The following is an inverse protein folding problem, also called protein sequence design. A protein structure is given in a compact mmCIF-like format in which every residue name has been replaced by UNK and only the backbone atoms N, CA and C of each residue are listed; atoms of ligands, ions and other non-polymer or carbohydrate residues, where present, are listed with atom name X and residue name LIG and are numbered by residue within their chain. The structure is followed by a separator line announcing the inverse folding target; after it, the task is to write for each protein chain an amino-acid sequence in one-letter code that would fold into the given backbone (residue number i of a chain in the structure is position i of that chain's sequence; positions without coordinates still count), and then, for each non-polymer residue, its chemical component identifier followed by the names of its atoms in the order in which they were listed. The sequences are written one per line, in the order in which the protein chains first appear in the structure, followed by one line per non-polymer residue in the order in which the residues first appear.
data_IF_528051490910
#
_entry.id   IF_528051490910
#
_cell.length_a   1.000
_cell.length_b   1.000
_cell.length_c   1.000
_cell.angle_alpha   90.00
_cell.angle_beta   90.00
_cell.angle_gamma   90.00
#
_symmetry.space_group_name_H-M   'P 1'
#
loop_
_entity.id
_entity.type
_entity.pdbx_description
1 polymer ?
#
# COMPACT_ATOMS: atom_id res chain seq x y z
N UNK A 1 -28.52 37.42 -4.36
CA UNK A 1 -26.96 37.33 -4.24
C UNK A 1 -27.10 39.07 -4.34
N UNK A 2 -26.11 39.72 -3.43
CA UNK A 2 -25.69 41.54 -3.87
C UNK A 2 -24.72 40.83 -4.60
N UNK A 3 -24.05 41.82 -5.54
CA UNK A 3 -22.63 41.93 -6.08
C UNK A 3 -22.50 43.52 -6.65
N UNK A 4 -21.52 43.89 -6.99
CA UNK A 4 -20.62 45.41 -7.36
C UNK A 4 -19.72 44.89 -8.13
N UNK A 5 -20.51 45.59 -9.40
CA UNK A 5 -19.44 45.35 -10.41
C UNK A 5 -18.74 46.39 -11.21
N UNK A 6 -17.45 47.12 -10.95
CA UNK A 6 -16.42 47.52 -10.57
C UNK A 6 -15.98 48.18 -12.43
N UNK A 7 -15.73 46.82 -12.91
CA UNK A 7 -14.65 47.13 -14.24
C UNK A 7 -15.78 45.74 -15.26
N UNK A 8 -16.26 46.06 -16.52
CA UNK A 8 -16.38 44.52 -17.53
C UNK A 8 -15.58 45.51 -18.56
N UNK A 9 -15.25 44.19 -18.93
CA UNK A 9 -14.06 44.38 -20.37
C UNK A 9 -15.12 44.83 -21.12
N UNK A 10 -14.24 45.40 -22.71
CA UNK A 10 -14.96 45.84 -23.87
C UNK A 10 -15.96 44.07 -24.73
N UNK A 11 -16.84 43.79 -24.40
CA UNK A 11 -17.07 42.54 -24.29
C UNK A 11 -18.70 42.38 -24.67
N UNK A 12 -19.07 41.06 -25.35
CA UNK A 12 -19.95 40.38 -25.34
C UNK A 12 -20.72 40.08 -24.01
N UNK A 13 -22.27 40.48 -23.93
CA UNK A 13 -22.83 39.62 -21.94
C UNK A 13 -21.98 38.45 -21.92
N UNK A 14 -21.77 38.36 -20.20
CA UNK A 14 -21.13 37.67 -19.18
C UNK A 14 -22.22 37.51 -18.10
N UNK A 15 -22.55 36.31 -17.49
CA UNK A 15 -23.49 36.30 -16.44
C UNK A 15 -22.48 35.74 -15.47
N UNK A 16 -23.36 35.67 -14.61
CA UNK A 16 -23.14 35.65 -12.88
C UNK A 16 -24.02 34.40 -12.55
N UNK A 17 -23.36 33.01 -12.00
CA UNK A 17 -24.21 31.89 -11.90
C UNK A 17 -23.36 31.32 -10.69
N UNK A 18 -24.15 30.54 -10.07
CA UNK A 18 -23.84 29.53 -9.02
C UNK A 18 -23.71 28.08 -9.34
N UNK A 19 -23.26 27.12 -9.41
CA UNK A 19 -22.93 25.83 -8.90
C UNK A 19 -23.46 25.47 -7.59
N UNK A 20 -24.30 24.93 -7.45
CA UNK A 20 -25.43 23.62 -6.40
C UNK A 20 -25.12 22.31 -6.59
N UNK A 21 -25.35 21.90 -5.46
CA UNK A 21 -25.47 20.28 -5.52
C UNK A 21 -27.48 20.75 -4.51
N UNK A 22 -28.11 19.68 -5.37
CA UNK A 22 -28.83 19.28 -4.81
C UNK A 22 -29.13 18.10 -5.57
N UNK A 23 -30.47 17.04 -4.74
CA UNK A 23 -30.28 15.46 -4.67
C UNK A 23 -30.25 14.96 -6.20
N UNK A 24 -30.57 15.58 -7.33
CA UNK A 24 -30.45 15.23 -8.68
C UNK A 24 -29.05 15.59 -9.38
N UNK A 25 -28.04 15.92 -8.53
CA UNK A 25 -26.10 16.18 -8.73
C UNK A 25 -25.83 17.94 -8.76
N UNK A 26 -24.77 18.44 -9.20
CA UNK A 26 -24.27 19.09 -9.86
C UNK A 26 -25.23 20.02 -10.69
N UNK A 27 -25.41 21.30 -10.21
CA UNK A 27 -26.25 22.00 -11.71
C UNK A 27 -25.53 23.58 -11.43
N UNK A 28 -25.48 24.44 -12.71
CA UNK A 28 -25.10 25.69 -12.69
C UNK A 28 -26.51 26.09 -12.46
N UNK A 29 -26.55 27.55 -11.85
CA UNK A 29 -28.04 28.16 -12.02
C UNK A 29 -27.73 29.57 -12.31
N UNK A 30 -28.03 30.03 -13.75
CA UNK A 30 -27.58 31.51 -13.84
C UNK A 30 -28.20 32.58 -13.06
N UNK A 31 -27.90 33.38 -12.87
CA UNK A 31 -28.31 34.67 -11.85
C UNK A 31 -28.67 35.50 -12.68
N UNK A 32 -27.93 35.99 -14.04
CA UNK A 32 -28.11 36.96 -14.75
C UNK A 32 -26.84 37.63 -15.53
N UNK A 33 -27.17 38.53 -16.69
CA UNK A 33 -26.19 39.92 -17.36
C UNK A 33 -25.42 40.53 -15.71
N UNK A 34 -23.78 40.65 -16.42
CA UNK A 34 -23.32 41.36 -15.58
C UNK A 34 -23.50 42.80 -15.66
N UNK A 35 -24.09 43.55 -14.98
CA UNK A 35 -24.36 44.84 -15.21
C UNK A 35 -23.29 45.87 -14.02
N UNK A 36 -22.44 46.86 -14.80
CA UNK A 36 -21.92 48.20 -13.92
C UNK A 36 -22.71 48.33 -12.66
N UNK A 37 -21.86 48.65 -11.61
CA UNK A 37 -22.57 49.26 -10.23
C UNK A 37 -23.34 47.51 -9.65
N UNK A 38 -24.09 48.14 -8.21
CA UNK A 38 -24.73 47.10 -7.54
C UNK A 38 -26.03 46.85 -8.09
N UNK A 39 -26.03 45.83 -7.78
CA UNK A 39 -26.94 44.57 -8.56
C UNK A 39 -27.51 43.85 -7.23
N UNK A 40 -28.70 43.16 -7.56
CA UNK A 40 -29.25 42.13 -6.86
C UNK A 40 -29.87 41.04 -8.19
N UNK A 41 -28.38 40.11 -7.96
CA UNK A 41 -28.77 38.84 -8.86
C UNK A 41 -29.93 37.50 -8.46
N UNK A 42 -30.71 36.97 -8.81
CA UNK A 42 -31.86 36.56 -7.99
C UNK A 42 -32.28 35.12 -9.38
N UNK A 43 -32.33 34.16 -8.76
CA UNK A 43 -32.48 32.96 -9.79
C UNK A 43 -33.48 32.31 -8.89
N UNK A 44 -34.21 31.31 -9.26
CA UNK A 44 -35.29 30.70 -8.22
C UNK A 44 -34.30 28.80 -8.80
N UNK A 45 -34.39 28.61 -7.32
CA UNK A 45 -33.61 27.27 -7.30
C UNK A 45 -34.77 25.96 -7.13
N UNK A 46 -35.33 25.65 -7.77
CA UNK A 46 -36.27 24.42 -7.60
C UNK A 46 -35.70 23.47 -7.12
N UNK A 47 -36.39 22.25 -6.38
CA UNK A 47 -35.53 20.90 -5.68
C UNK A 47 -34.89 21.11 -4.23
N UNK A 48 -34.74 22.60 -4.15
CA UNK A 48 -34.17 22.55 -2.67
C UNK A 48 -34.51 23.24 -1.79
N UNK A 49 -36.11 22.29 -1.22
CA UNK A 49 -36.44 21.92 -0.53
C UNK A 49 -36.31 21.71 0.89
N UNK A 50 -35.14 20.93 0.89
CA UNK A 50 -34.83 19.62 1.73
C UNK A 50 -33.11 20.35 2.38
N UNK A 51 -33.05 21.20 1.63
CA UNK A 51 -31.34 22.05 1.26
C UNK A 51 -30.95 22.20 0.04
N UNK A 52 -29.80 22.87 -0.55
CA UNK A 52 -28.98 23.35 -0.78
C UNK A 52 -27.76 23.51 -0.58
N UNK A 53 -26.71 22.54 -1.07
CA UNK A 53 -25.54 23.42 -0.98
C UNK A 53 -24.59 24.02 -2.01
N UNK A 54 -24.23 25.71 -1.75
CA UNK A 54 -23.31 26.00 -2.00
C UNK A 54 -22.15 25.63 -2.80
N UNK A 55 -21.19 25.42 -4.02
CA UNK A 55 -20.31 24.62 -4.48
C UNK A 55 -19.09 25.73 -5.06
N UNK A 56 -19.80 26.66 -5.69
CA UNK A 56 -18.95 27.26 -6.64
C UNK A 56 -19.49 28.99 -7.07
N UNK A 57 -19.05 29.83 -7.10
CA UNK A 57 -19.70 30.59 -8.35
C UNK A 57 -18.77 30.76 -9.61
N UNK A 58 -19.57 31.05 -10.85
CA UNK A 58 -18.73 31.14 -11.73
C UNK A 58 -19.02 31.89 -13.20
N UNK A 59 -18.25 33.16 -13.24
CA UNK A 59 -18.55 34.47 -14.30
C UNK A 59 -18.29 33.73 -15.96
N UNK A 60 -19.55 33.52 -15.99
CA UNK A 60 -19.91 32.37 -18.04
C UNK A 60 -19.99 33.65 -18.95
N UNK A 61 -19.64 33.08 -19.80
CA UNK A 61 -19.48 33.22 -21.45
C UNK A 61 -21.18 33.30 -21.28
N UNK A 62 -22.11 34.15 -22.37
CA UNK A 62 -23.07 34.22 -22.62
C UNK A 62 -22.93 33.12 -23.92
N UNK A 63 -24.16 31.91 -23.36
CA UNK A 63 -24.58 30.86 -24.59
C UNK A 63 -24.58 31.35 -26.10
N UNK A 64 -23.13 29.88 -26.39
CA UNK A 64 -22.57 29.95 -27.58
C UNK A 64 -21.65 31.20 -28.29
N UNK A 65 -20.84 31.80 -26.57
CA UNK A 65 -19.84 32.51 -26.97
C UNK A 65 -18.68 32.16 -26.41
N UNK A 66 -17.29 32.30 -27.05
CA UNK A 66 -16.11 32.09 -26.59
C UNK A 66 -15.43 33.26 -26.82
N UNK A 67 -15.62 34.64 -26.90
CA UNK A 67 -15.10 36.13 -26.89
C UNK A 67 -14.21 35.79 -25.35
N UNK A 68 -13.40 36.91 -25.54
CA UNK A 68 -12.70 36.54 -24.31
C UNK A 68 -13.60 37.46 -23.10
N UNK A 69 -13.07 37.08 -22.30
CA UNK A 69 -13.89 38.18 -20.76
C UNK A 69 -12.95 38.82 -19.66
N UNK A 70 -13.27 39.86 -18.95
CA UNK A 70 -12.90 40.47 -18.41
C UNK A 70 -13.95 41.29 -17.49
N UNK A 71 -13.53 40.73 -16.00
CA UNK A 71 -14.50 41.47 -15.21
C UNK A 71 -13.89 41.33 -13.98
N UNK A 72 -14.40 42.71 -13.13
CA UNK A 72 -13.79 42.90 -11.72
C UNK A 72 -15.46 42.95 -10.28
N UNK A 73 -15.63 42.13 -9.88
CA UNK A 73 -16.99 42.55 -9.21
C UNK A 73 -16.50 41.82 -7.53
N UNK A 74 -17.21 42.47 -6.78
CA UNK A 74 -17.06 42.24 -5.02
C UNK A 74 -18.87 41.36 -5.05
N UNK A 75 -18.94 40.10 -4.28
CA UNK A 75 -20.08 39.19 -4.36
C UNK A 75 -20.29 40.39 -2.31
N UNK A 76 -21.19 40.87 -2.47
CA UNK A 76 -21.42 41.66 -0.79
C UNK A 76 -21.99 40.89 -0.08
N UNK A 77 -22.83 40.28 -0.24
CA UNK A 77 -24.35 39.19 0.21
C UNK A 77 -24.49 37.98 -0.50
N UNK A 78 -25.02 36.48 0.14
CA UNK A 78 -26.16 35.87 0.05
C UNK A 78 -27.25 35.19 0.61
N UNK A 79 -28.25 35.28 -0.08
CA UNK A 79 -29.62 35.10 0.44
C UNK A 79 -30.25 33.91 0.29
N UNK A 80 -30.74 33.46 0.80
CA UNK A 80 -32.04 32.24 0.57
C UNK A 80 -33.26 32.94 0.86
N UNK A 81 -33.95 33.61 -0.19
CA UNK A 81 -34.85 34.72 0.37
C UNK A 81 -34.60 36.01 0.86
N UNK A 82 -35.43 35.49 2.12
CA UNK A 82 -34.42 37.50 2.54
C UNK A 82 -33.79 36.31 3.96
N UNK A 83 -33.50 35.05 3.79
CA UNK A 83 -32.53 34.87 4.80
C UNK A 83 -31.20 34.91 4.55
N UNK A 84 -30.19 35.74 5.19
CA UNK A 84 -28.83 35.51 4.92
C UNK A 84 -28.42 33.99 5.08
N UNK A 85 -27.15 33.72 4.12
CA UNK A 85 -26.39 32.60 3.97
C UNK A 85 -24.98 33.01 4.25
N UNK A 86 -24.26 32.63 5.86
CA UNK A 86 -23.15 32.90 5.89
C UNK A 86 -22.01 32.11 4.83
N UNK A 87 -21.71 32.57 3.66
CA UNK A 87 -21.21 31.92 2.90
C UNK A 87 -19.87 32.72 3.13
N UNK A 88 -19.10 33.04 4.09
CA UNK A 88 -17.79 33.28 4.72
C UNK A 88 -17.02 34.19 3.24
N UNK A 89 -17.58 35.51 3.10
CA UNK A 89 -17.45 35.62 1.73
C UNK A 89 -15.71 36.08 2.18
N UNK A 90 -15.64 37.39 3.37
CA UNK A 90 -14.47 37.91 4.05
C UNK A 90 -13.15 37.12 4.40
N UNK A 91 -13.88 35.42 4.89
CA UNK A 91 -12.79 34.54 4.80
C UNK A 91 -11.57 34.43 3.75
N UNK A 92 -10.01 34.90 3.75
CA UNK A 92 -9.34 34.56 2.86
C UNK A 92 -9.50 32.93 2.61
N UNK A 93 -9.64 31.95 3.50
CA UNK A 93 -9.43 31.13 2.79
C UNK A 93 -10.83 29.95 2.67
N UNK A 94 -11.69 30.80 2.54
CA UNK A 94 -13.03 30.14 2.35
C UNK A 94 -13.40 30.00 0.58
N UNK A 95 -12.48 30.93 -0.15
CA UNK A 95 -13.08 30.61 -1.56
C UNK A 95 -11.47 30.61 -2.55
N UNK A 96 -11.50 30.01 -3.39
CA UNK A 96 -10.25 29.85 -4.45
C UNK A 96 -10.38 29.50 -5.62
N UNK A 97 -9.78 30.49 -6.68
CA UNK A 97 -9.70 29.82 -7.60
C UNK A 97 -10.01 28.04 -7.96
N UNK A 98 -10.40 27.54 -9.00
CA UNK A 98 -10.72 26.32 -9.31
C UNK A 98 -8.94 25.61 -9.72
N UNK A 99 -8.73 24.41 -9.70
CA UNK A 99 -7.40 24.09 -9.45
C UNK A 99 -7.05 23.92 -11.07
N UNK A 100 -8.29 23.53 -11.67
CA UNK A 100 -8.36 22.84 -12.86
C UNK A 100 -8.46 24.09 -14.04
N UNK A 101 -8.13 25.18 -13.56
CA UNK A 101 -8.25 26.79 -14.25
C UNK A 101 -7.66 26.34 -15.52
N UNK A 102 -7.82 26.95 -16.86
CA UNK A 102 -7.89 26.51 -17.98
C UNK A 102 -6.50 27.23 -18.62
N UNK A 103 -5.79 27.22 -19.32
CA UNK A 103 -4.67 27.55 -19.71
C UNK A 103 -5.54 29.56 -20.60
N UNK A 104 -5.10 30.47 -20.45
CA UNK A 104 -5.13 31.38 -20.74
C UNK A 104 -6.38 32.11 -20.01
N UNK A 105 -7.10 31.68 -18.71
CA UNK A 105 -7.38 31.94 -17.87
C UNK A 105 -6.74 32.58 -16.60
N UNK A 106 -7.49 33.55 -16.03
CA UNK A 106 -6.70 34.17 -14.76
C UNK A 106 -7.63 34.59 -13.96
N UNK A 107 -7.60 33.94 -12.81
CA UNK A 107 -8.75 34.50 -11.67
C UNK A 107 -8.05 34.77 -10.24
N UNK A 108 -8.15 36.22 -9.82
CA UNK A 108 -7.40 36.76 -8.65
C UNK A 108 -8.47 36.72 -7.57
N UNK A 109 -8.63 35.72 -6.24
CA UNK A 109 -10.09 36.11 -5.06
C UNK A 109 -9.73 36.52 -4.05
N UNK A 110 -9.98 37.35 -3.46
CA UNK A 110 -9.28 37.88 -2.53
C UNK A 110 -10.53 39.18 -1.58
N UNK A 111 -10.41 38.56 -0.22
CA UNK A 111 -11.16 39.46 0.88
C UNK A 111 -11.29 40.84 0.43
N UNK A 112 -12.67 41.32 0.39
CA UNK A 112 -13.13 42.77 -0.28
C UNK A 112 -14.10 43.65 1.17
N UNK A 113 -13.43 44.06 2.27
CA UNK A 113 -14.21 44.28 3.67
C UNK A 113 -14.60 42.68 3.91
N UNK A 114 -16.28 42.86 3.98
CA UNK A 114 -17.05 41.61 4.66
C UNK A 114 -17.51 40.72 3.54
N UNK A 115 -17.24 41.19 2.38
CA UNK A 115 -17.38 40.65 0.58
C UNK A 115 -16.50 39.58 0.08
N UNK A 116 -16.36 39.27 -0.77
CA UNK A 116 -15.80 38.70 -1.82
C UNK A 116 -14.77 39.32 -2.98
N UNK A 117 -13.98 39.88 -2.89
CA UNK A 117 -13.37 40.25 -4.55
C UNK A 117 -12.96 38.82 -5.49
N UNK A 118 -13.25 39.39 -6.88
CA UNK A 118 -13.47 38.49 -7.86
C UNK A 118 -12.43 39.26 -9.10
N UNK A 119 -11.68 38.95 -9.14
CA UNK A 119 -11.02 39.67 -10.33
C UNK A 119 -11.16 38.91 -11.75
N UNK A 120 -11.38 38.47 -12.78
CA UNK A 120 -11.63 37.37 -13.90
C UNK A 120 -10.77 38.20 -15.05
N UNK A 121 -9.87 37.48 -15.55
CA UNK A 121 -9.80 37.71 -17.46
C UNK A 121 -9.46 36.34 -18.00
N UNK A 122 -10.88 35.51 -18.98
CA UNK A 122 -10.17 34.59 -19.49
C UNK A 122 -10.30 35.05 -21.34
N UNK A 123 -9.03 34.21 -21.76
CA UNK A 123 -9.00 33.86 -23.22
C UNK A 123 -10.05 32.49 -23.38
N UNK A 124 -10.10 31.64 -22.50
CA UNK A 124 -10.57 30.47 -22.48
C UNK A 124 -11.82 30.09 -22.96
N UNK A 125 -12.21 29.10 -23.36
CA UNK A 125 -13.93 29.05 -23.72
C UNK A 125 -14.24 28.30 -22.59
N UNK A 126 -13.51 27.72 -21.93
CA UNK A 126 -14.52 27.49 -20.20
C UNK A 126 -14.98 28.67 -19.73
N UNK A 127 -15.80 28.54 -18.90
CA UNK A 127 -16.19 29.35 -17.59
C UNK A 127 -15.00 29.23 -16.71
N UNK A 128 -14.56 30.49 -16.14
CA UNK A 128 -14.16 30.59 -14.56
C UNK A 128 -14.58 30.26 -13.52
N UNK A 129 -14.39 28.91 -12.69
CA UNK A 129 -14.71 28.65 -11.76
C UNK A 129 -14.09 29.18 -10.65
N UNK A 130 -14.74 30.25 -9.24
CA UNK A 130 -14.38 29.82 -8.04
C UNK A 130 -15.05 29.08 -6.87
N UNK A 131 -14.64 28.03 -6.47
CA UNK A 131 -15.23 27.08 -5.67
C UNK A 131 -14.63 27.30 -4.32
N UNK A 132 -15.97 27.11 -3.34
CA UNK A 132 -15.79 27.20 -2.13
C UNK A 132 -15.03 26.15 -0.89
N UNK A 133 -13.67 26.60 -1.00
CA UNK A 133 -12.85 25.80 0.04
C UNK A 133 -13.47 25.24 1.41
N UNK A 134 -14.28 24.13 1.31
CA UNK A 134 -14.49 22.85 2.25
C UNK A 134 -13.52 22.14 2.33
N UNK A 135 -12.94 21.47 1.23
CA UNK A 135 -11.87 20.83 1.53
C UNK A 135 -10.40 20.97 1.36
N UNK A 136 -9.29 20.65 1.63
CA UNK A 136 -7.79 21.13 1.67
C UNK A 136 -7.16 21.03 0.53
N UNK A 137 -6.41 21.91 -0.29
CA UNK A 137 -5.86 21.98 -1.46
C UNK A 137 -5.47 20.96 -2.11
N UNK A 138 -4.62 20.55 -0.77
CA UNK A 138 -3.89 19.11 -1.14
C UNK A 138 -4.40 17.91 -0.39
N UNK A 139 -4.94 17.09 -0.55
CA UNK A 139 -5.22 15.88 0.42
C UNK A 139 -4.54 15.81 1.29
N UNK A 140 -4.75 15.17 2.30
CA UNK A 140 -3.56 14.68 3.12
C UNK A 140 -3.79 12.81 3.10
N UNK A 141 -2.59 12.29 2.35
CA UNK A 141 -2.84 10.94 2.37
C UNK A 141 -1.74 9.81 2.97
N UNK A 142 -1.93 8.99 3.38
CA UNK A 142 -0.87 8.03 4.11
C UNK A 142 -0.60 6.57 2.90
N UNK A 143 1.00 6.75 2.54
CA UNK A 143 1.01 5.91 1.85
C UNK A 143 2.00 4.46 2.18
N UNK A 144 1.62 3.22 1.49
CA UNK A 144 2.53 2.08 1.74
C UNK A 144 2.98 2.15 0.04
N UNK A 145 4.73 2.30 0.35
CA UNK A 145 5.16 2.21 -1.15
C UNK A 145 5.56 3.41 -1.49
N UNK A 146 6.26 3.19 -2.92
CA UNK A 146 6.36 4.37 -3.93
C UNK A 146 5.47 5.25 -3.92
N UNK A 147 5.98 6.47 -4.43
CA UNK A 147 4.53 7.49 -4.77
C UNK A 147 4.03 7.23 -6.26
N UNK A 148 3.26 7.07 -6.34
CA UNK A 148 2.24 7.49 -7.87
C UNK A 148 2.54 8.52 -8.77
N UNK A 149 4.29 8.81 -8.61
CA UNK A 149 4.43 9.56 -9.34
C UNK A 149 5.93 9.22 -10.14
N UNK A 150 6.66 9.84 -11.26
CA UNK A 150 7.91 9.73 -11.81
C UNK A 150 9.04 9.50 -10.49
N UNK A 151 8.60 10.13 -9.63
CA UNK A 151 9.55 10.23 -8.43
C UNK A 151 9.14 9.46 -6.80
N UNK A 152 9.46 7.84 -7.18
CA UNK A 152 8.80 7.44 -6.20
C UNK A 152 8.69 7.91 -4.67
N UNK A 153 9.77 9.19 -4.32
CA UNK A 153 10.33 9.76 -2.98
C UNK A 153 9.50 10.63 -2.99
N UNK A 154 8.51 10.86 -3.79
CA UNK A 154 7.70 12.64 -3.90
C UNK A 154 6.42 12.64 -2.71
N UNK A 155 6.68 13.72 -2.08
CA UNK A 155 5.86 13.81 -0.88
C UNK A 155 4.82 14.39 -1.15
N UNK A 156 4.39 14.89 -2.43
CA UNK A 156 3.21 15.59 -3.11
C UNK A 156 3.13 15.08 -4.71
N UNK A 157 2.27 14.48 -5.24
CA UNK A 157 1.68 14.10 -6.42
C UNK A 157 0.58 14.18 -7.07
N UNK A 158 0.15 14.51 -7.99
CA UNK A 158 -1.08 14.06 -8.67
C UNK A 158 -1.08 12.99 -9.10
N UNK A 159 -2.83 12.46 -8.90
CA UNK A 159 -3.58 11.20 -8.80
C UNK A 159 -5.21 10.80 -8.47
N UNK A 160 -5.92 10.56 -9.70
CA UNK A 160 -7.01 9.92 -9.43
C UNK A 160 -7.73 9.14 -8.39
N UNK A 161 -8.20 9.50 -7.25
CA UNK A 161 -8.41 8.13 -6.56
C UNK A 161 -9.94 7.77 -6.76
N UNK A 162 -10.69 8.55 -6.25
CA UNK A 162 -11.82 8.28 -6.86
C UNK A 162 -12.53 8.97 -8.07
N UNK A 163 -12.34 10.29 -8.32
CA UNK A 163 -12.90 11.33 -9.33
C UNK A 163 -12.19 11.00 -10.89
N UNK A 164 -12.49 11.56 -11.94
CA UNK A 164 -11.82 11.40 -12.85
C UNK A 164 -11.18 12.52 -13.52
N UNK A 165 -10.59 13.06 -12.37
CA UNK A 165 -9.40 13.95 -13.11
C UNK A 165 -8.51 13.91 -11.70
N UNK A 166 -7.25 14.44 -11.97
CA UNK A 166 -6.26 14.02 -11.05
C UNK A 166 -6.54 14.85 -9.48
N UNK A 167 -6.67 14.81 -8.60
CA UNK A 167 -6.51 15.17 -7.32
C UNK A 167 -4.94 15.28 -6.51
N UNK A 168 -4.82 16.49 -5.96
CA UNK A 168 -3.18 17.01 -5.54
C UNK A 168 -3.55 16.63 -4.40
N UNK A 169 -2.51 15.25 -4.27
CA UNK A 169 -2.14 14.68 -2.53
C UNK A 169 -0.95 15.21 -2.13
N UNK A 170 -0.62 15.19 -0.44
CA UNK A 170 0.26 15.05 0.12
C UNK A 170 0.60 14.25 1.11
N UNK A 171 1.61 13.79 1.42
CA UNK A 171 2.25 12.09 1.67
C UNK A 171 2.60 12.96 2.97
N UNK A 172 1.57 12.43 4.36
CA UNK A 172 1.48 12.83 5.86
C UNK A 172 2.55 11.54 6.39
N UNK A 173 2.38 10.53 6.23
CA UNK A 173 3.11 9.22 6.80
C UNK A 173 3.48 7.95 5.49
N UNK A 174 4.42 7.51 5.95
CA UNK A 174 4.64 6.40 4.88
C UNK A 174 4.26 5.06 5.80
N UNK A 175 3.94 4.05 5.20
CA UNK A 175 4.14 2.66 6.05
C UNK A 175 4.58 1.34 4.86
N UNK A 176 5.15 0.65 5.60
CA UNK A 176 5.89 -0.61 4.82
C UNK A 176 4.65 -1.46 4.42
N UNK A 177 3.36 -1.38 4.91
CA UNK A 177 1.83 -1.78 4.04
C UNK A 177 1.13 -1.28 4.69
N UNK A 178 -0.32 -1.31 3.97
CA UNK A 178 -1.54 -1.50 4.88
C UNK A 178 -2.44 -2.30 4.58
N UNK A 179 -3.41 -2.68 5.75
CA UNK A 179 -4.20 -3.95 6.01
C UNK A 179 -4.79 -4.00 4.63
N UNK A 180 -5.07 -4.85 4.35
CA UNK A 180 -5.96 -5.14 2.60
C UNK A 180 -5.03 -4.60 1.69
N UNK A 181 -4.30 -3.69 1.71
CA UNK A 181 -3.87 -3.14 0.20
C UNK A 181 -1.92 -3.48 0.02
N UNK A 182 -1.50 -4.15 1.05
CA UNK A 182 -0.11 -4.75 1.14
C UNK A 182 0.75 -3.13 0.90
N UNK A 183 1.97 -3.16 0.17
CA UNK A 183 3.14 -2.27 -0.30
C UNK A 183 2.52 -1.10 -1.67
N UNK A 184 1.70 -1.29 -1.85
CA UNK A 184 1.21 -0.46 -2.94
C UNK A 184 -0.06 0.20 -2.70
N UNK A 185 -0.38 0.97 -1.78
CA UNK A 185 -2.00 1.81 -1.34
C UNK A 185 -1.56 2.98 -0.52
N UNK A 186 -2.85 3.67 -0.93
CA UNK A 186 -3.09 5.09 -0.43
C UNK A 186 -4.46 4.76 0.62
N UNK A 187 -4.14 5.62 2.22
CA UNK A 187 -5.33 5.50 2.92
C UNK A 187 -5.40 7.17 3.35
N UNK A 188 -6.85 7.50 2.68
CA UNK A 188 -7.00 8.97 2.77
C UNK A 188 -8.84 8.89 3.44
N UNK A 189 -8.55 10.28 3.92
CA UNK A 189 -10.15 10.65 4.27
C UNK A 189 -11.24 10.44 3.31
N UNK A 190 -12.27 9.44 3.25
CA UNK A 190 -13.25 9.12 2.32
C UNK A 190 -13.72 10.60 2.30
N UNK A 191 -14.53 10.93 2.97
CA UNK A 191 -15.41 11.89 2.97
C UNK A 191 -15.06 13.67 2.22
N UNK A 192 -13.53 13.57 2.94
CA UNK A 192 -12.95 14.57 2.26
C UNK A 192 -13.16 14.75 0.61
N UNK A 193 -12.04 13.35 0.18
CA UNK A 193 -12.31 12.96 -1.21
C UNK A 193 -14.04 12.92 -2.05
N UNK A 194 -14.59 12.06 -1.33
CA UNK A 194 -15.65 12.37 -2.03
C UNK A 194 -16.37 13.86 -2.59
N UNK A 195 -16.62 14.66 -1.28
CA UNK A 195 -16.47 15.89 -1.82
C UNK A 195 -15.91 16.83 -3.08
N UNK A 196 -14.92 16.32 -3.04
CA UNK A 196 -13.77 16.72 -3.87
C UNK A 196 -14.08 16.21 -5.29
N UNK A 197 -14.13 14.85 -5.36
CA UNK A 197 -14.48 13.83 -6.57
C UNK A 197 -15.93 13.97 -7.16
N UNK A 198 -17.54 14.52 -6.08
CA UNK A 198 -18.03 15.37 -6.77
C UNK A 198 -18.33 16.26 -7.54
N UNK A 199 -17.07 17.04 -8.01
CA UNK A 199 -16.94 18.34 -8.79
C UNK A 199 -16.92 17.89 -10.14
N UNK A 200 -15.16 16.54 -10.18
CA UNK A 200 -14.77 15.95 -10.97
C UNK A 200 -15.43 14.70 -11.84
N UNK A 201 -16.57 14.33 -11.46
CA UNK A 201 -17.20 13.17 -11.58
C UNK A 201 -16.60 12.25 -10.66
N UNK A 202 -17.50 11.29 -10.06
CA UNK A 202 -16.47 9.79 -9.56
C UNK A 202 -17.07 8.84 -10.05
N UNK A 203 -16.37 7.54 -9.78
CA UNK A 203 -16.91 6.41 -10.38
C UNK A 203 -16.33 5.73 -8.90
N UNK A 204 -17.58 4.64 -8.98
CA UNK A 204 -17.45 3.67 -7.63
C UNK A 204 -17.30 2.50 -8.27
N UNK A 205 -16.76 2.07 -9.47
CA UNK A 205 -16.40 0.73 -9.78
C UNK A 205 -15.04 0.43 -9.08
N UNK A 206 -15.84 -0.96 -8.80
CA UNK A 206 -14.24 -1.58 -8.30
C UNK A 206 -14.48 -1.36 -6.32
N UNK A 207 -15.24 -0.56 -5.80
CA UNK A 207 -15.44 -0.52 -4.48
C UNK A 207 -15.50 -1.76 -3.78
N UNK A 208 -14.75 -1.56 -2.73
CA UNK A 208 -15.59 -2.61 -1.83
C UNK A 208 -15.37 -2.18 -0.33
N UNK A 209 -16.59 -2.29 0.15
CA UNK A 209 -16.94 -1.92 1.56
C UNK A 209 -16.49 -2.85 2.52
N UNK A 210 -15.30 -2.26 3.21
CA UNK A 210 -14.77 -3.55 4.67
C UNK A 210 -14.81 -2.68 5.97
N UNK A 211 -15.18 -3.37 6.95
CA UNK A 211 -14.58 -3.39 8.47
C UNK A 211 -13.97 -3.65 9.52
N UNK A 212 -12.81 -2.79 9.30
CA UNK A 212 -11.45 -3.37 9.70
C UNK A 212 -11.33 -3.30 11.62
N UNK A 213 -11.22 -4.55 12.57
CA UNK A 213 -11.42 -5.17 13.49
C UNK A 213 -10.05 -5.32 14.45
N UNK A 214 -10.27 -4.87 15.43
CA UNK A 214 -8.87 -5.67 16.15
C UNK A 214 -9.68 -6.91 16.75
N UNK A 215 -8.04 -7.86 17.21
CA UNK A 215 -8.62 -9.62 17.08
C UNK A 215 -9.43 -10.07 17.93
N UNK A 216 -9.83 -9.07 18.70
CA UNK A 216 -11.26 -9.14 19.90
C UNK A 216 -12.49 -8.52 19.53
N UNK A 217 -12.87 -9.30 18.22
CA UNK A 217 -14.34 -8.76 17.36
C UNK A 217 -15.62 -9.45 18.37
N UNK A 218 -16.26 -8.15 19.51
CA UNK A 218 -17.47 -8.65 20.44
C UNK A 218 -18.45 -9.11 19.46
N UNK A 219 -18.75 -10.02 19.57
CA UNK A 219 -19.56 -11.27 19.03
C UNK A 219 -20.81 -10.50 18.37
N UNK A 220 -21.15 -9.07 19.27
CA UNK A 220 -22.45 -8.65 18.79
C UNK A 220 -22.24 -7.41 17.77
N UNK A 221 -21.18 -7.24 17.10
CA UNK A 221 -20.58 -6.58 16.42
C UNK A 221 -21.68 -6.55 14.73
N UNK A 222 -21.85 -8.03 13.96
CA UNK A 222 -22.62 -8.57 13.30
C UNK A 222 -23.71 -8.23 13.60
N UNK A 223 -24.46 -7.74 14.55
CA UNK A 223 -26.00 -7.77 14.81
C UNK A 223 -26.34 -6.64 14.89
N UNK A 224 -25.00 -5.26 15.74
CA UNK A 224 -25.00 -3.95 15.40
C UNK A 224 -24.79 -3.38 14.27
N UNK A 225 -24.24 -4.10 13.36
CA UNK A 225 -23.51 -3.54 11.94
C UNK A 225 -24.95 -3.52 11.05
N UNK A 226 -25.81 -4.99 11.35
CA UNK A 226 -27.48 -5.27 11.02
C UNK A 226 -28.18 -4.04 11.35
N UNK A 227 -28.34 -3.99 12.62
CA UNK A 227 -29.25 -2.80 13.09
C UNK A 227 -28.88 -0.97 12.44
N UNK A 228 -27.64 -0.67 12.25
CA UNK A 228 -27.43 -0.20 11.77
C UNK A 228 -27.73 0.08 9.88
N UNK A 229 -27.92 -0.89 9.40
CA UNK A 229 -28.23 -1.36 8.11
C UNK A 229 -27.13 -1.50 6.85
N UNK A 230 -26.16 -1.95 8.25
CA UNK A 230 -24.77 -2.73 6.93
C UNK A 230 -24.85 -4.25 7.62
N UNK A 231 -25.30 -4.66 6.24
CA UNK A 231 -25.46 -6.41 5.94
C UNK A 231 -23.75 -6.86 5.75
N UNK A 232 -23.21 -7.55 6.45
CA UNK A 232 -21.83 -8.36 6.20
C UNK A 232 -22.41 -9.65 5.34
N UNK A 233 -21.58 -8.80 4.02
CA UNK A 233 -21.52 -10.06 3.65
C UNK A 233 -20.72 -11.34 3.60
N UNK A 234 -19.33 -11.46 3.84
CA UNK A 234 -18.39 -11.95 4.24
C UNK A 234 -17.71 -11.59 5.41
N UNK A 235 -16.96 -12.73 6.15
CA UNK A 235 -16.50 -12.24 7.14
C UNK A 235 -15.05 -13.42 7.47
N UNK A 236 -13.44 -12.47 7.15
CA UNK A 236 -12.29 -13.13 6.96
C UNK A 236 -11.41 -12.43 8.01
N UNK A 237 -10.95 -13.93 8.77
CA UNK A 237 -10.25 -14.32 10.08
C UNK A 237 -8.70 -13.83 9.51
N UNK A 238 -7.80 -13.60 9.92
CA UNK A 238 -6.18 -13.43 9.85
C UNK A 238 -6.03 -15.10 10.00
N UNK A 239 -6.33 -15.82 10.73
CA UNK A 239 -6.41 -17.18 10.91
C UNK A 239 -7.06 -17.83 9.22
N UNK A 240 -8.13 -17.37 9.35
CA UNK A 240 -8.45 -18.15 7.63
C UNK A 240 -7.58 -17.70 6.58
N UNK A 241 -6.88 -16.64 6.49
CA UNK A 241 -5.97 -16.31 5.63
C UNK A 241 -4.62 -16.39 5.67
N UNK A 242 -4.33 -16.98 6.93
CA UNK A 242 -2.92 -18.02 7.01
C UNK A 242 -3.13 -19.06 6.14
N UNK A 243 -4.33 -19.83 7.01
CA UNK A 243 -4.74 -21.10 6.37
C UNK A 243 -4.33 -21.08 4.61
N UNK A 244 -5.30 -20.29 4.18
CA UNK A 244 -5.45 -20.00 2.70
C UNK A 244 -3.57 -19.83 2.03
N UNK A 245 -3.19 -19.05 2.68
CA UNK A 245 -1.86 -18.92 2.20
C UNK A 245 -1.13 -20.06 2.13
N UNK A 246 -1.26 -20.97 3.56
CA UNK A 246 -0.59 -22.32 3.46
C UNK A 246 -1.17 -23.49 2.90
N UNK A 247 -2.28 -23.18 1.67
CA UNK A 247 -2.27 -23.88 0.23
C UNK A 247 -1.92 -23.49 -0.61
N UNK A 248 -1.48 -22.19 -0.68
CA UNK A 248 -1.04 -21.76 -2.19
C UNK A 248 0.49 -22.59 -3.12
N UNK A 249 0.39 -22.61 -4.22
CA UNK A 249 1.26 -23.32 -4.79
C UNK A 249 2.74 -22.91 -4.06
N UNK A 250 3.06 -21.86 -3.73
CA UNK A 250 4.00 -21.42 -3.08
C UNK A 250 4.60 -22.28 -1.83
N UNK A 251 3.60 -22.31 -0.64
CA UNK A 251 3.93 -22.87 0.63
C UNK A 251 4.07 -24.58 0.12
N UNK A 252 3.33 -24.78 -0.97
CA UNK A 252 3.71 -26.21 -1.23
C UNK A 252 4.77 -26.67 -1.25
N UNK A 253 5.30 -25.60 -2.31
CA UNK A 253 6.62 -25.72 -2.62
C UNK A 253 7.83 -26.04 -2.17
N UNK A 254 7.64 -25.04 -1.08
CA UNK A 254 8.81 -24.93 -0.12
C UNK A 254 8.43 -26.12 0.90
N UNK A 255 7.23 -26.82 1.14
CA UNK A 255 7.38 -28.12 2.08
C UNK A 255 7.96 -29.58 1.00
N UNK A 256 7.93 -29.43 -0.42
CA UNK A 256 8.72 -30.30 -1.12
C UNK A 256 10.08 -29.96 -1.26
N UNK A 257 10.56 -29.31 -1.16
CA UNK A 257 11.63 -28.12 -1.19
C UNK A 257 12.43 -28.68 0.67
N UNK A 258 11.70 -28.82 1.56
CA UNK A 258 11.91 -29.44 2.66
C UNK A 258 12.31 -31.04 3.00
N UNK A 259 11.11 -31.71 1.90
CA UNK A 259 11.55 -32.84 1.89
C UNK A 259 12.64 -33.16 1.29
N UNK A 260 12.85 -32.62 -0.28
CA UNK A 260 13.65 -32.54 -0.76
C UNK A 260 15.37 -32.74 0.03
N UNK A 261 15.35 -31.32 0.68
CA UNK A 261 16.34 -31.29 1.93
C UNK A 261 17.06 -32.08 2.50
N UNK A 262 15.36 -32.86 3.07
CA UNK A 262 15.77 -33.75 4.37
C UNK A 262 16.11 -35.40 3.54
N UNK A 263 15.71 -35.54 1.92
CA UNK A 263 16.41 -36.82 1.66
C UNK A 263 17.68 -36.46 1.30
N UNK A 264 17.95 -34.93 0.70
CA UNK A 264 19.64 -34.62 0.71
C UNK A 264 20.64 -35.43 1.92
N UNK A 265 20.26 -34.85 3.01
CA UNK A 265 20.35 -35.17 4.35
C UNK A 265 21.07 -36.92 4.39
N UNK A 266 19.31 -36.98 4.41
CA UNK A 266 19.68 -38.32 4.25
C UNK A 266 20.72 -39.90 3.56
N UNK A 267 21.01 -38.97 2.08
CA UNK A 267 21.60 -39.44 1.33
C UNK A 267 23.05 -39.05 1.49
N UNK A 268 23.37 -37.76 2.08
CA UNK A 268 24.89 -37.71 2.92
C UNK A 268 25.35 -38.70 3.96
N UNK A 269 24.62 -39.08 4.70
CA UNK A 269 24.29 -39.77 6.23
C UNK A 269 24.82 -41.21 5.35
N UNK A 270 24.01 -41.69 4.50
CA UNK A 270 24.42 -42.96 3.83
C UNK A 270 25.74 -42.89 2.96
N UNK A 271 26.54 -41.50 2.62
CA UNK A 271 27.62 -41.81 1.73
C UNK A 271 28.28 -41.70 2.93
N UNK A 272 28.58 -41.09 3.93
CA UNK A 272 29.41 -40.96 5.07
C UNK A 272 29.96 -42.22 5.72
N UNK A 273 28.34 -42.95 6.01
CA UNK A 273 28.63 -44.33 6.62
C UNK A 273 28.95 -45.59 5.59
N UNK A 274 28.82 -45.13 4.46
CA UNK A 274 28.93 -45.80 3.37
C UNK A 274 31.07 -46.06 3.30
N UNK A 275 31.41 -44.39 3.51
CA UNK A 275 33.03 -44.46 3.01
C UNK A 275 33.34 -44.75 4.39
N UNK A 276 32.82 -44.05 5.82
CA UNK A 276 33.91 -45.40 6.85
C UNK A 276 33.46 -47.12 7.04
N UNK A 277 32.83 -47.38 6.56
CA UNK A 277 32.38 -48.71 6.15
C UNK A 277 33.62 -49.65 5.23
N UNK A 278 34.03 -48.68 4.09
CA UNK A 278 35.16 -49.29 3.59
C UNK A 278 36.19 -48.97 4.05
N UNK A 279 36.54 -47.60 5.00
CA UNK A 279 37.70 -47.32 5.27
C UNK A 279 37.90 -48.29 6.56
N UNK A 280 36.91 -48.80 6.95
CA UNK A 280 37.27 -49.93 8.46
C UNK A 280 37.96 -50.87 8.23
N UNK A 281 38.07 -51.72 7.01
CA UNK A 281 39.20 -52.46 6.81
C UNK A 281 40.51 -52.70 6.41
N UNK A 282 40.79 -51.04 5.96
CA UNK A 282 41.90 -50.66 6.12
C UNK A 282 42.78 -50.27 7.73
N UNK A 283 41.91 -49.73 8.12
CA UNK A 283 42.18 -48.84 9.04
C UNK A 283 42.32 -50.08 10.59
N UNK A 284 41.72 -51.23 10.33
CA UNK A 284 41.81 -52.51 11.32
C UNK A 284 43.13 -53.18 11.08
N UNK A 285 44.03 -53.10 10.25
CA UNK A 285 45.40 -53.50 10.15
C UNK A 285 46.09 -52.74 10.66
N UNK A 286 46.09 -51.48 10.25
CA UNK A 286 47.05 -50.38 11.24
C UNK A 286 46.89 -50.36 12.21
N UNK A 287 45.84 -50.05 13.17
CA UNK A 287 45.53 -50.19 14.22
C UNK A 287 46.10 -51.59 14.70
N UNK A 288 46.06 -52.53 14.38
CA UNK A 288 46.55 -53.99 14.93
C UNK A 288 48.48 -53.71 14.82
N UNK A 289 48.67 -53.31 13.87
CA UNK A 289 50.08 -53.08 13.71
C UNK A 289 50.57 -51.99 15.15
N UNK A 290 49.72 -51.26 15.41
CA UNK A 290 49.85 -49.67 15.96
C UNK A 290 49.50 -50.61 17.81
N UNK A 291 48.91 -51.82 18.04
CA UNK A 291 48.03 -52.66 19.29
C UNK A 291 49.71 -53.15 19.36
N UNK A 292 50.61 -54.05 18.45
CA UNK A 292 51.62 -54.77 18.33
C UNK A 292 52.78 -53.90 19.00
N UNK A 293 52.39 -52.45 18.87
CA UNK A 293 53.80 -51.36 19.17
C UNK A 293 53.57 -51.23 20.30
N UNK A 294 52.54 -51.51 21.19
CA UNK A 294 52.10 -51.21 22.93
C UNK A 294 51.28 -49.82 23.10
N UNK A 295 50.24 -49.58 21.81
CA UNK A 295 50.01 -48.10 22.11
C UNK A 295 48.25 -48.67 22.81
N UNK A 296 47.92 -48.07 23.29
CA UNK A 296 46.67 -47.75 24.52
C UNK A 296 46.05 -47.65 23.58
N UNK A 297 44.51 -48.47 23.85
CA UNK A 297 42.78 -48.72 23.62
C UNK A 297 42.46 -46.94 23.17
N UNK A 298 42.30 -46.56 24.24
CA UNK A 298 42.02 -44.80 25.04
C UNK A 298 42.55 -43.93 23.52
N UNK A 299 44.16 -43.81 23.44
CA UNK A 299 44.67 -43.11 22.48
C UNK A 299 44.25 -43.43 21.01
N UNK A 300 43.78 -44.63 20.79
CA UNK A 300 43.60 -45.01 19.00
C UNK A 300 42.04 -44.60 18.86
N UNK A 301 41.52 -44.21 19.90
CA UNK A 301 39.76 -43.90 19.78
C UNK A 301 39.58 -42.93 20.09
N UNK A 302 40.67 -42.36 20.99
CA UNK A 302 40.87 -40.80 20.56
C UNK A 302 41.09 -40.14 19.23
N UNK A 303 42.40 -40.46 18.83
CA UNK A 303 42.96 -40.90 17.28
C UNK A 303 42.21 -40.36 15.84
N UNK A 304 41.39 -41.67 16.18
CA UNK A 304 40.14 -41.85 15.27
C UNK A 304 39.15 -40.83 15.43
N UNK A 305 38.68 -40.19 16.77
CA UNK A 305 37.48 -39.24 16.52
C UNK A 305 38.15 -37.82 16.12
N UNK A 306 39.15 -37.79 16.64
CA UNK A 306 39.99 -36.41 16.04
C UNK A 306 39.89 -36.59 14.39
N UNK A 307 40.35 -37.48 13.79
CA UNK A 307 40.55 -37.67 12.50
C UNK A 307 39.29 -37.68 11.91
N UNK A 308 37.96 -37.78 12.68
CA UNK A 308 36.45 -37.78 11.77
C UNK A 308 36.58 -36.99 11.97
N UNK A 309 36.53 -36.28 13.41
CA UNK A 309 35.91 -34.80 13.41
C UNK A 309 36.59 -33.78 12.67
N UNK A 310 37.83 -33.86 12.10
CA UNK A 310 38.16 -33.10 11.04
C UNK A 310 37.79 -33.00 9.97
N UNK A 311 37.52 -34.43 9.55
CA UNK A 311 37.43 -34.78 8.26
C UNK A 311 35.96 -34.05 8.01
N UNK A 312 35.28 -34.61 9.19
CA UNK A 312 33.99 -33.99 8.91
C UNK A 312 33.29 -32.13 9.47
N UNK A 313 34.21 -32.08 9.88
CA UNK A 313 34.45 -30.34 10.68
C UNK A 313 34.81 -29.91 9.27
N UNK A 314 36.08 -30.18 8.48
CA UNK A 314 36.13 -29.15 7.37
C UNK A 314 34.91 -29.46 6.62
N UNK A 315 34.46 -30.69 6.04
CA UNK A 315 33.56 -30.39 5.19
C UNK A 315 31.79 -29.87 5.58
N UNK A 316 31.37 -29.37 7.06
CA UNK A 316 30.61 -28.75 7.24
C UNK A 316 30.96 -27.20 6.72
N UNK A 317 32.43 -26.80 7.26
CA UNK A 317 32.75 -25.55 7.42
C UNK A 317 32.40 -24.97 5.98
N UNK A 318 33.10 -25.81 5.09
CA UNK A 318 32.82 -25.93 3.89
C UNK A 318 31.53 -25.56 2.99
N UNK A 319 30.70 -26.70 3.27
CA UNK A 319 29.15 -26.92 2.56
C UNK A 319 28.22 -25.74 3.67
N UNK A 320 28.43 -25.36 4.39
CA UNK A 320 27.78 -24.46 4.95
C UNK A 320 27.51 -23.57 4.63
N UNK A 321 28.70 -22.94 4.67
CA UNK A 321 28.97 -21.26 3.78
C UNK A 321 28.15 -21.59 2.19
N UNK A 322 28.77 -22.47 1.34
CA UNK A 322 28.08 -22.54 -0.06
C UNK A 322 26.98 -22.66 -0.30
N UNK A 323 26.14 -23.49 0.64
CA UNK A 323 24.51 -23.84 1.18
C UNK A 323 24.05 -22.18 0.96
N UNK A 324 24.64 -21.62 2.53
CA UNK A 324 24.15 -20.55 2.60
C UNK A 324 23.98 -19.11 1.66
N UNK A 325 25.20 -19.25 0.42
CA UNK A 325 25.41 -18.40 -0.81
C UNK A 325 24.66 -19.02 -1.51
N UNK A 326 24.04 -20.49 -2.15
CA UNK A 326 23.38 -20.93 -2.70
C UNK A 326 22.18 -20.24 -2.39
N UNK A 327 21.63 -20.40 -0.91
CA UNK A 327 20.45 -19.81 -0.80
C UNK A 327 20.14 -18.16 -0.87
N UNK A 328 21.34 -17.50 -0.69
CA UNK A 328 21.04 -15.89 -0.76
C UNK A 328 21.15 -15.82 -2.10
N UNK A 329 21.87 -16.27 -3.41
CA UNK A 329 21.30 -16.55 -4.31
C UNK A 329 20.32 -16.61 -5.16
N UNK A 330 19.71 -17.84 -4.68
CA UNK A 330 18.37 -18.14 -5.60
C UNK A 330 16.89 -18.06 -3.99
N UNK A 331 16.74 -17.60 -3.57
CA UNK A 331 15.89 -17.42 -2.92
C UNK A 331 15.41 -15.83 -3.48
N UNK A 332 16.16 -14.43 -3.67
CA UNK A 332 15.49 -13.62 -4.09
C UNK A 332 14.90 -13.80 -5.88
N UNK A 333 15.28 -15.07 -6.55
CA UNK A 333 15.21 -15.44 -7.79
C UNK A 333 14.13 -16.28 -7.76
N UNK A 334 13.22 -16.88 -6.76
CA UNK A 334 12.19 -17.59 -7.15
C UNK A 334 11.07 -16.81 -7.23
N UNK A 335 10.63 -16.93 -8.95
CA UNK A 335 9.11 -15.81 -9.08
C UNK A 335 8.23 -16.52 -8.41
N UNK A 336 7.30 -15.94 -7.32
CA UNK A 336 6.51 -16.44 -6.73
C UNK A 336 5.00 -15.65 -8.06
N UNK A 337 4.75 -16.67 -8.87
CA UNK A 337 3.49 -16.82 -9.31
C UNK A 337 2.38 -16.62 -8.84
N UNK A 338 2.28 -15.08 -7.73
CA UNK A 338 0.83 -15.32 -7.66
C UNK A 338 -0.25 -14.82 -8.28
N UNK A 339 -1.39 -15.34 -8.25
CA UNK A 339 -2.22 -15.10 -9.57
C UNK A 339 -2.86 -14.02 -9.15
N UNK A 340 -3.05 -13.18 -8.19
CA UNK A 340 -3.85 -12.08 -7.40
C UNK A 340 -2.75 -11.04 -7.47
N UNK A 341 -2.93 -9.63 -7.94
CA UNK A 341 -2.42 -8.33 -8.13
C UNK A 341 -2.15 -7.78 -7.05
N UNK A 342 -2.81 -8.42 -6.24
CA UNK A 342 -3.18 -7.65 -4.36
C UNK A 342 -2.16 -8.60 -3.90
N UNK A 343 -1.48 -9.45 -4.21
CA UNK A 343 -0.88 -10.32 -3.02
C UNK A 343 0.65 -9.40 -3.03
N UNK A 344 0.24 -9.13 -1.37
CA UNK A 344 1.68 -8.69 -0.65
C UNK A 344 3.05 -9.57 -1.15
N UNK A 345 4.52 -9.02 -2.00
CA UNK A 345 5.44 -9.36 -1.90
C UNK A 345 5.90 -10.16 -0.79
N UNK A 346 5.98 -11.38 -1.24
CA UNK A 346 6.05 -12.15 0.30
C UNK A 346 7.76 -12.07 0.42
N UNK A 347 7.75 -11.18 1.43
CA UNK A 347 9.18 -11.16 2.19
C UNK A 347 9.91 -12.24 2.91
N UNK A 348 10.53 -12.93 2.69
CA UNK A 348 10.51 -14.51 2.85
C UNK A 348 11.50 -13.89 3.96
N UNK A 349 11.61 -13.52 5.02
CA UNK A 349 12.62 -13.13 6.56
C UNK A 349 12.51 -15.00 7.31
N UNK A 350 13.97 -15.34 7.31
CA UNK A 350 14.10 -16.46 7.80
C UNK A 350 14.15 -16.30 9.17
N UNK A 351 12.48 -16.38 10.12
CA UNK A 351 12.51 -16.39 11.57
C UNK A 351 13.40 -17.04 12.40
N UNK A 352 13.91 -16.37 13.28
CA UNK A 352 15.39 -16.72 14.29
C UNK A 352 15.80 -18.23 14.69
N UNK A 353 14.77 -18.91 14.17
CA UNK A 353 14.87 -20.14 15.16
C UNK A 353 15.23 -21.12 14.09
N UNK A 354 14.71 -20.71 12.49
CA UNK A 354 15.07 -22.23 11.33
C UNK A 354 16.55 -22.47 11.31
N UNK A 355 17.65 -21.25 11.42
CA UNK A 355 19.04 -20.94 11.22
C UNK A 355 19.61 -21.99 12.39
N UNK A 356 19.66 -21.74 13.76
CA UNK A 356 19.83 -22.75 14.84
C UNK A 356 19.59 -23.76 15.03
N UNK A 357 18.18 -24.08 14.30
CA UNK A 357 17.47 -25.20 14.41
C UNK A 357 17.90 -26.61 13.55
N UNK A 358 18.51 -26.03 11.79
CA UNK A 358 19.28 -26.67 10.82
C UNK A 358 20.22 -27.19 11.21
N UNK A 359 21.35 -26.08 11.98
CA UNK A 359 22.73 -26.01 12.71
C UNK A 359 22.60 -27.59 13.86
N UNK A 360 21.90 -26.99 14.48
CA UNK A 360 21.12 -27.94 15.70
C UNK A 360 21.36 -29.52 14.59
N UNK A 361 20.55 -29.73 14.09
CA UNK A 361 20.26 -30.76 13.30
C UNK A 361 21.56 -31.38 12.68
N UNK A 362 22.05 -30.80 11.49
CA UNK A 362 23.81 -30.56 11.69
C UNK A 362 24.61 -31.32 12.17
N UNK A 363 24.83 -30.68 13.77
CA UNK A 363 25.62 -30.94 14.79
C UNK A 363 25.29 -32.19 15.13
N UNK A 364 23.89 -33.06 15.30
CA UNK A 364 23.45 -33.64 16.30
C UNK A 364 23.84 -34.76 15.06
N UNK A 365 23.72 -34.83 13.63
CA UNK A 365 24.50 -35.78 12.35
C UNK A 365 25.30 -36.19 12.65
N UNK A 366 26.71 -34.94 12.73
CA UNK A 366 27.87 -35.10 13.21
C UNK A 366 28.06 -36.28 14.06
N UNK A 367 27.39 -35.63 15.23
CA UNK A 367 27.60 -36.31 16.58
C UNK A 367 27.39 -37.72 16.82
N UNK A 368 26.80 -38.02 15.80
CA UNK A 368 25.48 -39.16 15.43
C UNK A 368 26.92 -40.36 14.55
N UNK A 369 27.43 -39.57 13.13
CA UNK A 369 28.55 -40.28 12.67
C UNK A 369 29.72 -40.75 13.49
N UNK A 370 29.97 -39.50 14.00
CA UNK A 370 31.26 -39.44 15.03
C UNK A 370 31.22 -40.41 16.07
N UNK A 371 30.21 -40.55 16.36
CA UNK A 371 30.03 -41.76 17.82
C UNK A 371 29.84 -43.09 17.33
N UNK A 372 28.93 -42.99 15.86
CA UNK A 372 28.83 -44.43 15.58
C UNK A 372 29.79 -45.36 14.45
N UNK A 373 30.98 -44.22 14.31
CA UNK A 373 32.06 -44.78 13.31
C UNK A 373 32.88 -45.77 14.63
N UNK A 374 33.25 -45.66 15.85
CA UNK A 374 33.78 -46.86 16.40
C UNK A 374 32.94 -47.84 16.53
N UNK A 375 31.90 -48.13 16.89
CA UNK A 375 31.18 -49.40 17.55
C UNK A 375 30.91 -49.99 15.78
N UNK A 376 30.72 -49.21 14.33
CA UNK A 376 30.69 -50.16 13.11
C UNK A 376 32.10 -50.88 13.16
N UNK A 377 33.36 -50.53 13.31
CA UNK A 377 34.56 -50.98 13.52
C UNK A 377 34.57 -52.18 14.93
N UNK A 378 34.45 -52.06 15.78
CA UNK A 378 34.10 -53.17 16.80
C UNK A 378 33.37 -54.27 16.25
N UNK A 379 32.08 -53.89 15.57
CA UNK A 379 31.02 -55.32 15.01
C UNK A 379 31.89 -56.07 13.84
N UNK A 380 33.07 -55.65 13.32
CA UNK A 380 33.57 -55.55 12.11
C UNK A 380 35.03 -56.66 12.56
N UNK A 381 35.20 -56.94 13.86
CA UNK A 381 36.06 -58.25 14.25
C UNK A 381 35.42 -59.52 13.39
N UNK A 382 36.81 -60.01 12.79
CA UNK A 382 36.89 -61.52 12.25
C UNK A 382 36.46 -62.49 12.84
N UNK A 383 35.11 -63.21 12.99
CA UNK A 383 35.21 -64.50 13.78
C UNK A 383 35.65 -65.42 12.84
N UNK A 384 37.10 -65.38 14.20
CA UNK A 384 37.97 -66.39 13.42
C UNK A 384 38.96 -66.49 13.43
N UNK A 385 40.01 -66.03 14.47
CA UNK A 385 41.01 -66.64 14.90
C UNK A 385 40.96 -66.90 16.35
N UNK A 386 41.29 -68.53 16.84
CA UNK A 386 41.30 -69.01 18.22
C UNK A 386 42.26 -70.11 17.80
#
# INVERSE_FOLDING_TARGET
MDATVTRRGPGRPMSLALIVERGAGIQPVDLGDLVAGRHAYTAALPGCSAGCRLLALSVRHFPGETAPIEAELTVDAVRDGDAPVDARLGDPDAWRPAPDAQQGQRLDVAPAGTGLGISVTSTAPGDPVIEYADTPAELPTVLAGPAPAQDATAEAYDFAALGSTPDRWRVTERFAALPGSGDHAMLFDLETELRQAVRGGFSLTGVEYQVWTTGAVDPGLPARLAAGGVQPTSVHTLADRRVELGRLAPALALRLYLAAGAIAVLLAIGTLLLTASVGVRARIRELAALRTAGVARAVLRRSLRGEYASLFGLAILIGVPAGLVGAALLLPAIPLVSIDPEALRPAYRPTGWWLPGALAVLACCLAGTVLAAPRIVRRAEPKGVR
#
